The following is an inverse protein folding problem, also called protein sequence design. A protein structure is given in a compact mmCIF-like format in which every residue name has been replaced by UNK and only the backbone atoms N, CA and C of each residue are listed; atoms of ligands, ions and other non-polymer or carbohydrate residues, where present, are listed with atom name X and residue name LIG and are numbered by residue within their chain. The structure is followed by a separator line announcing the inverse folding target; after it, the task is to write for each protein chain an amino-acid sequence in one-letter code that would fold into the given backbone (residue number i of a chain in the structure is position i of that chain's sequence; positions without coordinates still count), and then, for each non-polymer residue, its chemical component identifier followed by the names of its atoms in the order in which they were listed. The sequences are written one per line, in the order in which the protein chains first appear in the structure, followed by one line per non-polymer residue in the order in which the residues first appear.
data_IF_380241161974
#
_entry.id   IF_380241161974
#
_cell.length_a   1.000
_cell.length_b   1.000
_cell.length_c   1.000
_cell.angle_alpha   90.00
_cell.angle_beta   90.00
_cell.angle_gamma   90.00
#
_symmetry.space_group_name_H-M   'P 1'
#
loop_
_entity.id
_entity.type
_entity.pdbx_description
1 polymer ?
#
# COMPACT_ATOMS: atom_id res chain seq x y z
N UNK A 1 -9.93 39.85 9.72
CA UNK A 1 -9.05 39.49 10.32
C UNK A 1 -8.52 38.36 9.03
N UNK A 2 -6.92 38.29 8.97
CA UNK A 2 -6.55 37.63 7.69
C UNK A 2 -6.52 36.12 8.22
N UNK A 3 -7.01 34.69 8.14
CA UNK A 3 -6.67 33.89 8.73
C UNK A 3 -4.99 33.16 8.23
N UNK A 4 -4.25 32.56 9.76
CA UNK A 4 -3.27 32.69 9.64
C UNK A 4 -2.93 30.95 8.18
N UNK A 5 -1.78 31.16 7.96
CA UNK A 5 -1.46 29.96 6.76
C UNK A 5 -1.14 28.83 8.11
N UNK A 6 -1.56 27.92 7.44
CA UNK A 6 -1.31 26.62 8.59
C UNK A 6 0.09 25.53 7.88
N UNK A 7 -0.27 25.59 6.26
CA UNK A 7 0.47 24.93 5.64
C UNK A 7 1.13 25.29 4.44
N UNK A 8 1.81 25.18 3.85
CA UNK A 8 2.34 25.28 2.76
C UNK A 8 2.61 24.11 1.59
N UNK A 9 2.35 24.02 0.61
CA UNK A 9 2.45 22.88 -0.53
C UNK A 9 3.66 22.47 -0.83
N UNK A 10 4.74 21.26 -0.65
CA UNK A 10 5.74 20.67 -1.12
C UNK A 10 5.75 20.66 -2.07
N UNK A 11 4.89 19.54 -2.50
CA UNK A 11 5.00 18.25 -3.64
C UNK A 11 3.50 18.45 -4.64
N UNK A 12 2.88 18.56 -5.79
CA UNK A 12 1.52 17.93 -6.12
C UNK A 12 2.02 16.77 -7.36
N UNK A 13 1.12 16.17 -7.58
CA UNK A 13 1.28 15.20 -8.35
C UNK A 13 -0.22 15.21 -9.09
N UNK A 14 -0.42 16.07 -10.31
CA UNK A 14 -1.86 15.76 -10.36
C UNK A 14 -2.92 16.91 -10.09
N UNK A 15 -3.81 16.64 -10.21
CA UNK A 15 -4.25 18.33 -9.87
C UNK A 15 -5.16 18.37 -8.18
N UNK A 16 -4.90 19.71 -7.79
CA UNK A 16 -5.34 19.99 -6.45
C UNK A 16 -6.13 21.00 -6.09
N UNK A 17 -7.07 21.73 -5.59
CA UNK A 17 -7.61 23.01 -4.64
C UNK A 17 -7.68 23.09 -4.04
N UNK A 18 -7.92 24.37 -3.37
CA UNK A 18 -8.48 24.99 -2.13
C UNK A 18 -9.58 25.33 -1.83
N UNK A 19 -10.75 24.92 -1.47
CA UNK A 19 -11.93 25.73 -1.46
C UNK A 19 -12.28 26.91 -0.21
N UNK A 20 -12.34 27.88 -0.02
CA UNK A 20 -12.34 28.81 1.06
C UNK A 20 -14.19 28.71 1.47
N UNK A 21 -14.14 29.39 2.80
CA UNK A 21 -15.20 29.29 3.30
C UNK A 21 -16.41 29.56 2.25
N UNK A 22 -16.10 30.74 1.34
CA UNK A 22 -17.32 30.84 0.33
C UNK A 22 -17.14 29.83 -0.96
N UNK A 23 -17.03 29.21 -0.65
CA UNK A 23 -17.22 27.62 -1.49
C UNK A 23 -16.22 27.72 -2.56
N UNK A 24 -15.47 29.28 -3.00
CA UNK A 24 -14.74 29.01 -3.91
C UNK A 24 -13.55 28.20 -4.18
N UNK A 25 -13.90 27.60 -5.68
CA UNK A 25 -12.36 26.37 -5.74
C UNK A 25 -10.97 27.45 -6.20
N UNK A 26 -9.74 27.18 -5.87
CA UNK A 26 -8.63 27.77 -5.97
C UNK A 26 -7.68 26.73 -6.09
N UNK A 27 -7.07 26.72 -7.70
CA UNK A 27 -6.16 25.58 -7.94
C UNK A 27 -4.86 25.72 -6.95
N UNK A 28 -4.25 24.68 -6.08
CA UNK A 28 -3.16 24.83 -5.90
C UNK A 28 -1.66 25.05 -6.51
N UNK A 29 -0.31 25.27 -6.37
CA UNK A 29 0.89 25.02 -6.81
C UNK A 29 1.43 25.19 -5.47
N UNK A 30 2.43 24.02 -6.11
CA UNK A 30 3.96 24.26 -5.15
C UNK A 30 4.46 25.28 -4.73
N UNK A 31 4.41 25.66 -3.36
CA UNK A 31 4.68 26.90 -2.74
C UNK A 31 3.09 27.59 -2.47
N UNK A 32 2.44 27.23 -2.63
CA UNK A 32 0.85 28.11 -2.11
C UNK A 32 1.30 27.81 -0.74
N UNK A 33 0.23 28.66 -0.40
CA UNK A 33 0.02 28.33 1.36
C UNK A 33 -1.55 28.08 1.85
N UNK A 34 -1.66 27.24 2.64
CA UNK A 34 -3.31 26.86 3.02
C UNK A 34 -3.70 27.28 4.01
N UNK A 35 -5.24 28.25 3.99
CA UNK A 35 -5.10 28.96 5.08
C UNK A 35 -6.05 27.87 6.22
N UNK A 36 -6.39 28.78 7.68
CA UNK A 36 -7.66 27.91 8.27
C UNK A 36 -8.53 27.91 8.04
N UNK A 37 -9.64 27.10 7.71
CA UNK A 37 -10.89 26.51 7.04
C UNK A 37 -11.08 26.50 5.27
N UNK A 38 -10.06 26.75 4.96
CA UNK A 38 -10.16 26.12 3.57
C UNK A 38 -9.54 24.34 3.60
N UNK A 39 -10.80 23.96 2.45
CA UNK A 39 -10.85 22.77 2.64
C UNK A 39 -9.95 21.99 1.40
N UNK A 40 -9.19 21.45 1.32
CA UNK A 40 -7.81 20.64 0.14
C UNK A 40 -8.92 19.92 -0.36
N UNK A 41 -9.38 20.21 -1.96
CA UNK A 41 -10.28 19.10 -2.79
C UNK A 41 -9.03 18.35 -3.41
N UNK A 42 -8.23 17.03 -3.67
CA UNK A 42 -8.05 16.62 -4.46
C UNK A 42 -8.43 15.21 -5.17
N UNK A 43 -8.65 15.54 -6.25
CA UNK A 43 -9.23 14.10 -7.45
C UNK A 43 -8.97 13.14 -7.16
N UNK A 44 -9.71 12.15 -7.57
CA UNK A 44 -8.58 10.64 -7.91
C UNK A 44 -7.87 10.69 -8.65
N UNK A 45 -6.43 10.16 -7.78
CA UNK A 45 -5.24 9.94 -8.49
C UNK A 45 -4.68 11.02 -8.83
N UNK A 46 -4.65 12.10 -7.48
CA UNK A 46 -4.12 13.19 -7.59
C UNK A 46 -3.21 13.28 -5.84
N UNK A 47 -2.25 13.67 -5.83
CA UNK A 47 -1.59 13.84 -4.33
C UNK A 47 -0.67 15.04 -4.12
N UNK A 48 -1.10 15.22 -2.85
CA UNK A 48 -0.37 16.88 -2.43
C UNK A 48 0.48 16.46 -1.05
N UNK A 49 1.76 17.28 -1.58
CA UNK A 49 2.10 17.10 0.29
C UNK A 49 1.92 18.48 0.64
N UNK A 50 1.71 18.32 1.79
CA UNK A 50 2.16 19.90 2.65
C UNK A 50 3.14 20.10 4.33
N UNK A 51 3.50 21.24 3.92
CA UNK A 51 4.53 20.78 5.13
C UNK A 51 3.70 22.16 6.45
N UNK A 52 2.71 21.74 7.10
CA UNK A 52 2.22 22.23 8.32
C UNK A 52 3.41 23.25 8.57
N UNK A 53 2.54 24.44 9.59
CA UNK A 53 3.58 25.87 10.12
C UNK A 53 4.42 25.05 11.51
N UNK A 54 3.89 24.07 11.92
CA UNK A 54 5.33 23.49 12.55
C UNK A 54 6.34 22.47 12.46
N UNK A 55 6.31 22.41 10.95
CA UNK A 55 7.12 21.61 10.21
C UNK A 55 6.95 20.67 10.08
N UNK A 56 6.00 19.78 10.41
CA UNK A 56 5.59 18.23 9.78
C UNK A 56 4.79 18.61 8.65
N UNK A 57 5.33 17.53 8.04
CA UNK A 57 4.99 16.76 6.22
C UNK A 57 3.51 15.85 6.42
N UNK A 58 2.77 16.30 5.48
CA UNK A 58 1.52 15.56 5.41
C UNK A 58 1.43 15.50 4.00
N UNK A 59 1.57 13.79 3.23
CA UNK A 59 0.80 13.80 2.10
C UNK A 59 -0.35 13.15 2.02
N UNK A 60 -1.47 14.14 1.55
CA UNK A 60 -2.55 13.65 1.16
C UNK A 60 -3.31 13.15 -0.48
N UNK A 61 -3.46 11.64 -0.05
CA UNK A 61 -3.20 11.06 -1.90
C UNK A 61 -4.84 10.26 -1.55
N UNK A 62 -6.05 10.33 -2.70
CA UNK A 62 -7.09 9.45 -2.79
C UNK A 62 -8.14 9.82 -1.95
N UNK A 63 -7.66 11.30 -1.09
CA UNK A 63 -9.15 11.39 -0.25
C UNK A 63 -9.92 12.71 -1.32
N UNK A 64 -10.99 12.61 -1.41
CA UNK A 64 -11.95 13.48 -1.97
C UNK A 64 -12.20 14.85 -1.80
N UNK A 65 -12.28 15.09 -0.55
CA UNK A 65 -12.08 16.63 0.14
C UNK A 65 -11.62 16.04 1.16
N UNK A 66 -10.89 17.35 2.20
CA UNK A 66 -10.18 17.44 3.52
C UNK A 66 -10.61 18.76 3.63
N UNK A 67 -11.43 18.54 4.48
CA UNK A 67 -11.60 20.14 5.70
C UNK A 67 -10.43 20.69 6.33
N UNK A 68 -9.64 21.27 6.31
CA UNK A 68 -8.62 22.33 7.31
C UNK A 68 -8.95 22.68 8.02
N UNK A 69 -10.28 22.05 9.16
CA UNK A 69 -10.40 22.82 10.36
C UNK A 69 -9.13 22.62 11.67
N UNK A 70 -9.23 23.70 12.49
CA UNK A 70 -8.70 23.45 14.11
C UNK A 70 -9.15 22.02 14.52
N UNK A 71 -9.61 21.54 14.45
CA UNK A 71 -10.06 20.06 15.23
C UNK A 71 -8.70 18.74 14.12
N UNK A 72 -9.13 19.03 13.19
CA UNK A 72 -7.81 17.95 12.46
C UNK A 72 -6.61 18.38 13.29
N UNK A 73 -6.07 19.49 14.04
CA UNK A 73 -4.90 19.98 14.73
C UNK A 73 -4.97 19.80 16.00
N UNK A 74 -6.28 19.16 16.22
CA UNK A 74 -6.52 18.48 17.66
C UNK A 74 -6.59 17.01 17.42
N UNK A 75 -6.94 16.49 16.52
CA UNK A 75 -7.40 15.16 16.41
C UNK A 75 -5.32 13.95 16.27
N UNK A 76 -4.94 14.99 15.52
CA UNK A 76 -3.67 14.44 15.25
C UNK A 76 -2.73 15.16 16.24
N UNK A 77 -2.86 16.15 16.97
CA UNK A 77 -2.01 16.13 18.61
C UNK A 77 -2.39 15.09 19.58
N UNK A 78 -3.05 13.70 19.38
CA UNK A 78 -2.88 12.85 20.29
C UNK A 78 -1.22 12.95 20.22
N UNK A 79 -0.10 13.50 20.17
CA UNK A 79 1.52 13.35 20.67
C UNK A 79 1.70 12.12 21.64
N UNK A 80 2.60 11.06 21.52
CA UNK A 80 2.76 10.07 21.98
C UNK A 80 2.64 10.13 23.62
N UNK A 81 2.17 11.45 23.84
CA UNK A 81 2.71 12.12 25.60
C UNK A 81 1.29 12.02 26.13
N UNK A 82 0.24 11.53 25.89
CA UNK A 82 -0.83 11.17 26.24
C UNK A 82 -1.81 9.42 26.55
N UNK A 83 -0.92 8.71 25.70
CA UNK A 83 -1.24 6.91 25.62
C UNK A 83 -0.21 6.99 26.93
N UNK A 84 0.92 7.79 27.22
CA UNK A 84 1.50 7.46 28.29
C UNK A 84 0.92 7.09 29.56
N UNK A 85 0.73 6.06 30.42
CA UNK A 85 0.63 6.26 31.63
C UNK A 85 1.72 6.74 32.21
N UNK A 86 1.63 7.69 33.25
CA UNK A 86 2.73 8.45 34.40
C UNK A 86 3.08 7.30 35.12
N UNK A 87 4.62 6.96 34.95
CA UNK A 87 5.44 6.18 35.95
C UNK A 87 4.96 5.51 36.75
N UNK A 88 4.53 6.86 37.43
CA UNK A 88 3.97 5.93 39.04
C UNK A 88 2.90 5.03 39.01
N UNK A 89 1.61 5.15 38.31
CA UNK A 89 1.06 4.30 38.32
C UNK A 89 1.27 2.50 37.07
N UNK A 90 2.47 2.77 36.67
CA UNK A 90 3.00 1.08 36.33
C UNK A 90 3.75 0.47 37.15
N UNK A 91 4.57 0.82 38.05
CA UNK A 91 4.64 0.24 39.22
C UNK A 91 3.75 -0.50 39.94
N UNK A 92 2.60 -0.01 40.25
CA UNK A 92 1.88 -0.05 41.07
C UNK A 92 0.80 -1.56 40.30
N UNK A 93 0.61 -1.37 39.03
CA UNK A 93 -0.15 -2.37 38.49
C UNK A 93 0.41 -3.45 37.66
N UNK A 94 1.94 -3.38 38.14
CA UNK A 94 3.01 -4.41 38.35
C UNK A 94 3.00 -5.14 38.85
N UNK A 95 2.74 -4.38 40.60
CA UNK A 95 2.99 -4.91 42.15
C UNK A 95 1.75 -5.66 41.86
N UNK A 96 0.29 -5.25 41.52
CA UNK A 96 -0.67 -5.73 41.65
C UNK A 96 -1.00 -7.19 40.17
N UNK A 97 -0.42 -6.95 39.29
CA UNK A 97 -0.27 -8.52 38.50
C UNK A 97 1.01 -9.33 39.16
N UNK A 98 2.12 -9.03 39.81
CA UNK A 98 2.74 -10.00 41.06
C UNK A 98 2.32 -10.72 42.17
N UNK A 99 1.09 -9.73 42.91
CA UNK A 99 0.35 -9.84 43.63
C UNK A 99 -0.72 -10.49 43.09
N UNK A 100 -1.73 -11.35 43.52
CA UNK A 100 -3.21 -11.62 43.29
C UNK A 100 -4.24 -10.30 43.51
N UNK A 101 -3.58 -9.18 43.23
CA UNK A 101 -4.77 -7.98 43.51
C UNK A 101 -5.50 -7.54 42.05
N UNK A 102 -6.47 -6.82 42.64
CA UNK A 102 -7.73 -6.68 42.27
C UNK A 102 -7.24 -5.04 41.23
N UNK A 103 -6.95 -5.08 39.49
CA UNK A 103 -6.20 -4.02 38.85
C UNK A 103 -7.56 -3.07 39.00
N UNK A 104 -8.67 -3.41 39.08
CA UNK A 104 -9.60 -2.35 39.33
C UNK A 104 -9.52 -1.05 40.53
N UNK A 105 -8.82 -1.78 40.97
CA UNK A 105 -8.30 -0.79 42.32
C UNK A 105 -7.61 0.31 42.00
N UNK A 106 -6.56 -0.40 41.40
CA UNK A 106 -5.33 1.07 40.48
C UNK A 106 -5.65 1.73 39.15
N UNK A 107 -6.57 1.47 38.75
CA UNK A 107 -7.15 2.01 37.40
C UNK A 107 -8.19 2.70 37.93
N UNK A 108 -7.79 4.28 37.79
CA UNK A 108 -8.91 5.45 37.63
C UNK A 108 -10.25 5.48 36.69
N UNK A 109 -11.11 5.34 37.30
CA UNK A 109 -12.35 5.25 36.33
C UNK A 109 -12.89 6.55 35.76
N UNK A 110 -13.36 5.92 34.41
CA UNK A 110 -13.13 6.65 33.14
C UNK A 110 -13.98 7.92 33.72
N UNK A 111 -13.67 9.23 32.63
CA UNK A 111 -14.32 10.37 32.87
C UNK A 111 -15.90 10.46 33.02
N UNK A 112 -16.58 9.17 32.83
CA UNK A 112 -17.88 9.27 32.58
C UNK A 112 -18.52 9.14 34.15
N UNK A 113 -18.88 10.26 34.83
CA UNK A 113 -19.70 10.50 36.34
C UNK A 113 -20.50 9.13 36.26
N UNK A 114 -21.23 9.08 37.43
CA UNK A 114 -22.63 8.40 37.57
C UNK A 114 -23.96 8.78 37.09
N UNK A 115 -24.31 7.88 35.58
CA UNK A 115 -25.41 8.96 35.44
C UNK A 115 -25.85 8.56 33.98
N UNK A 116 -24.47 7.76 33.00
CA UNK A 116 -24.87 7.32 31.40
C UNK A 116 -25.75 6.05 31.70
N UNK A 117 -26.28 6.04 30.83
CA UNK A 117 -27.47 5.35 30.66
C UNK A 117 -26.99 4.29 29.13
N UNK A 118 -26.27 3.69 29.48
CA UNK A 118 -26.03 1.86 28.65
C UNK A 118 -25.77 1.60 27.37
N UNK A 119 -25.91 3.18 26.50
CA UNK A 119 -25.69 2.98 24.90
C UNK A 119 -24.16 4.06 24.55
N UNK A 120 -22.87 3.99 25.17
CA UNK A 120 -21.84 3.95 24.62
C UNK A 120 -20.81 3.16 25.34
N UNK A 121 -20.64 2.20 25.16
CA UNK A 121 -19.06 1.49 26.40
C UNK A 121 -17.92 2.34 25.71
N UNK A 122 -17.67 3.03 25.79
CA UNK A 122 -15.90 3.73 25.80
C UNK A 122 -15.24 2.45 26.49
N UNK A 123 -14.76 1.76 25.97
CA UNK A 123 -14.20 0.91 26.43
C UNK A 123 -12.39 1.04 26.47
N UNK A 124 -12.17 1.54 27.46
CA UNK A 124 -10.92 1.83 27.66
C UNK A 124 -10.10 0.23 27.76
N UNK A 125 -9.99 -0.13 26.71
CA UNK A 125 -9.04 -1.97 26.77
C UNK A 125 -7.77 -1.49 27.16
N UNK A 126 -7.00 -2.09 28.47
CA UNK A 126 -5.46 -2.41 28.24
C UNK A 126 -4.91 -2.96 27.22
N UNK A 127 -5.10 -2.70 25.88
CA UNK A 127 -4.14 -3.32 24.88
C UNK A 127 -2.58 -3.89 25.49
N UNK A 128 -2.74 -5.16 26.13
CA UNK A 128 -1.29 -5.71 26.60
C UNK A 128 -0.72 -5.61 25.23
N UNK A 129 -0.21 -4.95 24.62
CA UNK A 129 1.03 -5.86 23.45
C UNK A 129 1.75 -6.21 24.20
N UNK A 130 2.10 -7.87 23.74
CA UNK A 130 3.40 -8.32 24.09
C UNK A 130 4.20 -7.36 23.15
N UNK A 131 5.46 -6.52 24.01
CA UNK A 131 6.36 -6.18 23.15
C UNK A 131 6.83 -7.26 22.88
N UNK A 132 7.00 -7.35 21.27
CA UNK A 132 8.06 -8.72 20.69
C UNK A 132 9.82 -7.78 21.17
N UNK A 133 9.98 -7.98 22.35
CA UNK A 133 11.22 -8.31 22.73
C UNK A 133 11.71 -9.26 22.43
N UNK A 134 12.68 -9.53 21.32
CA UNK A 134 13.42 -10.75 20.37
C UNK A 134 13.17 -11.42 21.64
N UNK A 135 11.82 -12.45 21.08
CA UNK A 135 11.65 -13.90 21.80
C UNK A 135 13.09 -14.61 21.60
N UNK A 136 13.96 -14.85 22.36
CA UNK A 136 14.96 -15.84 21.72
C UNK A 136 14.29 -16.84 21.09
N UNK A 137 15.05 -17.46 20.16
CA UNK A 137 14.10 -18.47 19.88
C UNK A 137 13.74 -19.53 20.89
N UNK A 138 12.54 -20.46 20.17
CA UNK A 138 12.46 -21.21 21.94
C UNK A 138 12.89 -22.33 21.16
N UNK A 139 14.41 -22.10 22.11
CA UNK A 139 15.58 -23.62 21.75
C UNK A 139 15.51 -24.30 23.11
N UNK A 140 14.52 -25.64 22.76
CA UNK A 140 14.69 -26.23 24.14
C UNK A 140 13.25 -27.67 23.70
N UNK A 141 13.04 -28.08 22.75
CA UNK A 141 12.34 -29.08 22.53
C UNK A 141 13.30 -30.40 22.39
N UNK A 142 13.49 -30.87 23.27
CA UNK A 142 14.62 -31.82 23.13
C UNK A 142 13.63 -33.49 23.07
N UNK A 143 13.89 -34.22 22.39
CA UNK A 143 13.29 -35.64 22.41
C UNK A 143 13.87 -36.23 23.59
N UNK A 144 13.60 -37.24 24.13
CA UNK A 144 13.70 -38.08 25.60
C UNK A 144 15.81 -38.66 25.21
N UNK A 145 16.03 -38.33 23.93
CA UNK A 145 17.61 -38.63 23.39
C UNK A 145 18.64 -37.30 23.51
N UNK A 146 18.06 -36.15 23.75
CA UNK A 146 18.79 -34.98 24.23
C UNK A 146 19.26 -34.00 22.40
N UNK A 147 18.79 -35.23 21.47
CA UNK A 147 18.34 -34.17 20.28
C UNK A 147 17.85 -32.95 20.04
N UNK A 148 18.19 -31.60 19.93
CA UNK A 148 17.79 -30.95 19.66
C UNK A 148 17.05 -30.80 18.19
N UNK A 149 15.56 -31.04 18.27
CA UNK A 149 14.68 -30.80 16.91
C UNK A 149 14.79 -29.42 16.33
N UNK A 150 15.29 -29.25 15.55
CA UNK A 150 15.61 -27.87 14.38
C UNK A 150 14.05 -27.85 13.65
N UNK A 151 13.02 -27.70 14.38
CA UNK A 151 11.65 -27.09 13.61
C UNK A 151 11.80 -26.03 12.83
N UNK A 152 12.38 -26.05 11.83
CA UNK A 152 12.10 -24.33 11.10
C UNK A 152 10.83 -24.21 10.55
N UNK A 153 9.91 -23.35 11.09
CA UNK A 153 9.00 -22.87 10.98
C UNK A 153 9.46 -21.78 9.59
N UNK A 154 9.49 -22.18 8.17
CA UNK A 154 9.26 -21.19 7.09
C UNK A 154 7.93 -20.94 7.75
N UNK A 155 8.14 -19.90 8.00
CA UNK A 155 7.26 -18.70 7.64
C UNK A 155 6.93 -18.14 6.39
N UNK A 156 6.43 -19.32 5.48
CA UNK A 156 5.74 -19.20 3.95
C UNK A 156 5.38 -17.75 3.91
N UNK A 157 6.24 -17.10 2.94
CA UNK A 157 5.99 -15.99 2.22
C UNK A 157 4.47 -15.87 2.48
N UNK A 158 3.77 -14.19 2.92
CA UNK A 158 2.91 -14.05 2.72
C UNK A 158 2.05 -14.69 1.30
N UNK A 159 1.34 -15.71 1.52
CA UNK A 159 0.30 -16.21 0.32
C UNK A 159 -0.59 -15.19 0.06
N UNK A 160 -0.21 -14.37 -0.98
CA UNK A 160 -0.94 -13.35 -1.59
C UNK A 160 0.19 -13.07 -2.36
N UNK A 161 1.35 -13.68 -3.14
CA UNK A 161 1.80 -14.24 -4.20
C UNK A 161 1.65 -14.65 -5.23
N UNK A 162 1.04 -14.12 -6.26
CA UNK A 162 0.94 -14.77 -7.59
C UNK A 162 2.18 -15.29 -7.79
N UNK A 163 2.31 -17.09 -8.23
CA UNK A 163 3.28 -17.36 -8.85
C UNK A 163 3.37 -17.10 -10.20
N UNK A 164 4.16 -15.97 -10.73
CA UNK A 164 4.54 -15.51 -12.03
C UNK A 164 5.33 -16.26 -12.24
N UNK A 165 4.93 -17.10 -13.51
CA UNK A 165 5.87 -17.89 -14.41
C UNK A 165 6.42 -17.41 -15.83
N UNK A 166 8.36 -16.94 -16.25
CA UNK A 166 8.25 -16.30 -17.32
C UNK A 166 7.82 -16.99 -18.68
N UNK A 167 7.08 -16.69 -19.47
CA UNK A 167 6.42 -16.62 -20.74
C UNK A 167 7.56 -16.91 -21.91
N UNK A 168 7.41 -17.95 -22.96
CA UNK A 168 8.34 -17.75 -24.18
C UNK A 168 7.14 -17.84 -25.36
N UNK A 169 7.46 -17.11 -26.29
CA UNK A 169 6.44 -17.20 -27.60
C UNK A 169 7.63 -17.48 -29.17
N UNK A 170 6.88 -17.39 -30.01
CA UNK A 170 7.84 -17.41 -30.93
C UNK A 170 7.46 -16.86 -32.51
N UNK A 171 7.43 -15.82 -33.38
CA UNK A 171 6.84 -15.61 -34.63
C UNK A 171 7.75 -15.49 -35.63
N UNK A 172 7.09 -15.61 -36.86
CA UNK A 172 7.83 -14.94 -38.19
C UNK A 172 7.66 -13.05 -38.16
N UNK A 173 8.67 -12.64 -38.86
CA UNK A 173 9.15 -11.15 -38.61
C UNK A 173 7.38 -10.45 -39.70
N UNK A 174 7.05 -9.24 -39.46
CA UNK A 174 5.96 -8.76 -39.61
C UNK A 174 4.31 -9.19 -39.04
N UNK A 175 4.63 -10.33 -38.17
CA UNK A 175 3.36 -11.43 -37.67
C UNK A 175 3.32 -10.89 -36.11
N UNK A 176 1.83 -10.51 -36.42
CA UNK A 176 1.74 -10.57 -34.89
C UNK A 176 1.23 -11.81 -34.15
N UNK A 177 1.85 -12.03 -32.92
CA UNK A 177 1.77 -13.12 -31.75
C UNK A 177 0.53 -12.63 -30.95
N UNK A 178 0.28 -13.56 -30.08
CA UNK A 178 -1.14 -13.57 -29.03
C UNK A 178 -0.65 -14.70 -28.24
N UNK A 179 -0.33 -14.33 -26.86
CA UNK A 179 0.78 -14.85 -25.99
C UNK A 179 -0.67 -14.99 -24.73
N UNK A 180 -0.76 -15.71 -23.93
CA UNK A 180 -1.54 -16.14 -23.17
C UNK A 180 -1.07 -16.48 -21.66
N UNK A 181 -0.07 -15.26 -21.39
CA UNK A 181 0.68 -14.89 -20.54
C UNK A 181 0.33 -15.37 -19.07
N UNK A 182 -0.65 -16.12 -18.77
CA UNK A 182 -1.16 -16.29 -17.34
C UNK A 182 -1.59 -17.82 -17.98
N UNK A 183 -1.34 -18.83 -18.19
CA UNK A 183 -1.80 -19.66 -18.83
C UNK A 183 -0.86 -21.03 -17.79
N UNK A 184 0.48 -20.54 -17.71
CA UNK A 184 1.62 -21.43 -17.16
C UNK A 184 1.63 -20.61 -15.26
N UNK A 185 0.83 -19.69 -15.10
CA UNK A 185 1.01 -19.11 -13.61
C UNK A 185 -0.50 -19.84 -12.43
N UNK A 186 0.31 -19.69 -11.47
CA UNK A 186 0.04 -20.47 -10.44
C UNK A 186 -0.98 -18.38 -9.83
N UNK A 187 -2.07 -18.33 -9.66
CA UNK A 187 -2.62 -17.25 -9.34
C UNK A 187 -3.71 -17.59 -8.54
N UNK A 188 -4.24 -16.03 -8.02
CA UNK A 188 -5.99 -16.18 -7.27
C UNK A 188 -6.66 -16.05 -8.51
N UNK A 189 -7.84 -17.21 -7.87
CA UNK A 189 -8.89 -16.80 -9.30
C UNK A 189 -9.31 -15.13 -9.62
N UNK A 190 -9.19 -15.31 -10.50
CA UNK A 190 -10.02 -13.54 -11.17
C UNK A 190 -9.07 -12.86 -11.53
N UNK A 191 -7.54 -13.13 -11.09
CA UNK A 191 -6.61 -12.37 -11.32
C UNK A 191 -6.65 -12.06 -12.89
N UNK A 192 -5.85 -10.72 -12.86
CA UNK A 192 -5.79 -10.32 -14.76
C UNK A 192 -4.58 -9.52 -14.68
N UNK A 193 -4.42 -9.77 -16.53
CA UNK A 193 -3.37 -8.62 -16.76
C UNK A 193 -4.07 -7.53 -16.55
N UNK A 194 -2.97 -6.05 -15.97
CA UNK A 194 -3.12 -5.26 -16.08
C UNK A 194 -2.06 -4.08 -16.60
N UNK A 195 -1.11 -4.46 -16.74
CA UNK A 195 -0.18 -3.70 -17.69
C UNK A 195 0.99 -4.56 -18.02
N UNK A 196 1.61 -4.12 -19.39
CA UNK A 196 2.63 -4.76 -20.34
C UNK A 196 3.47 -3.43 -20.39
N UNK A 197 4.76 -3.94 -20.25
CA UNK A 197 6.32 -2.46 -20.77
C UNK A 197 6.01 -2.49 -22.42
N UNK A 198 6.57 -1.50 -22.54
CA UNK A 198 7.03 -1.38 -24.32
C UNK A 198 8.65 -1.94 -24.53
N UNK A 199 7.95 -3.64 -25.11
CA UNK A 199 9.28 -3.91 -25.70
C UNK A 199 10.11 -3.14 -26.36
N UNK A 200 11.60 -3.10 -26.60
CA UNK A 200 12.36 -2.45 -27.60
C UNK A 200 12.50 -2.56 -29.12
N UNK A 201 12.15 -4.40 -30.03
CA UNK A 201 11.57 -4.35 -30.64
C UNK A 201 9.85 -4.43 -31.34
N UNK A 202 9.20 -3.84 -30.85
CA UNK A 202 8.01 -4.44 -31.18
C UNK A 202 6.96 -3.31 -30.50
N UNK A 203 5.73 -4.21 -30.56
CA UNK A 203 4.31 -3.06 -29.70
C UNK A 203 3.81 -4.57 -28.54
N UNK A 204 3.53 -4.30 -27.28
CA UNK A 204 3.17 -5.35 -26.39
C UNK A 204 1.40 -4.24 -26.04
N UNK A 205 0.27 -5.33 -26.07
CA UNK A 205 -1.14 -4.64 -26.07
C UNK A 205 -1.38 -5.91 -25.20
N UNK A 206 -2.64 -5.04 -24.40
CA UNK A 206 -3.11 -6.33 -23.76
C UNK A 206 -4.68 -6.45 -24.09
N UNK A 207 -5.24 -7.52 -24.45
CA UNK A 207 -6.25 -7.99 -25.34
C UNK A 207 -7.50 -7.96 -24.15
N UNK A 208 -8.60 -7.81 -24.39
CA UNK A 208 -10.11 -8.01 -23.40
C UNK A 208 -10.15 -9.44 -22.68
N UNK A 209 -9.84 -9.70 -23.15
CA UNK A 209 -9.62 -11.81 -22.44
C UNK A 209 -8.61 -11.67 -21.66
N UNK A 210 -7.51 -10.68 -21.96
CA UNK A 210 -6.65 -10.70 -20.60
C UNK A 210 -5.51 -11.64 -21.43
N UNK A 211 -4.75 -11.98 -22.48
CA UNK A 211 -3.96 -12.62 -23.31
C UNK A 211 -3.35 -11.07 -23.61
N UNK A 212 -2.01 -10.90 -24.07
CA UNK A 212 -1.14 -9.84 -24.48
C UNK A 212 -0.42 -10.10 -26.63
N UNK A 213 -1.40 -9.51 -27.16
CA UNK A 213 -0.89 -9.50 -28.37
C UNK A 213 0.40 -8.78 -28.55
N UNK A 214 1.42 -9.40 -29.10
CA UNK A 214 2.90 -9.04 -29.65
C UNK A 214 2.83 -8.56 -31.29
N UNK A 215 3.21 -7.15 -31.66
CA UNK A 215 3.52 -7.12 -33.14
C UNK A 215 5.07 -6.47 -33.06
N UNK A 216 5.72 -7.64 -33.98
CA UNK A 216 7.48 -7.31 -33.71
C UNK A 216 7.07 -5.77 -35.14
N UNK A 217 8.65 -5.21 -34.71
CA UNK A 217 8.65 -3.73 -35.60
C UNK A 217 9.31 -4.29 -36.80
N UNK A 218 8.73 -3.84 -38.22
CA UNK A 218 9.12 -4.10 -39.60
C UNK A 218 10.69 -4.71 -39.73
N UNK A 219 10.97 -5.59 -40.19
CA UNK A 219 12.15 -6.20 -40.54
C UNK A 219 14.05 -6.10 -39.45
N UNK A 220 12.70 -6.59 -38.13
CA UNK A 220 13.45 -7.03 -37.02
C UNK A 220 13.27 -8.54 -37.14
N UNK A 221 14.66 -9.00 -36.49
CA UNK A 221 14.27 -10.48 -36.51
C UNK A 221 15.44 -10.51 -34.81
N UNK A 222 15.01 -11.47 -34.10
CA UNK A 222 16.12 -11.94 -33.31
C UNK A 222 15.18 -12.53 -32.10
N UNK A 223 15.83 -11.89 -30.54
CA UNK A 223 14.87 -12.22 -29.45
C UNK A 223 14.40 -10.76 -28.59
N UNK A 224 12.98 -10.38 -28.46
CA UNK A 224 12.47 -9.40 -27.63
C UNK A 224 12.08 -9.64 -26.76
N UNK A 225 12.50 -8.69 -25.53
CA UNK A 225 11.83 -9.01 -24.30
C UNK A 225 10.40 -7.77 -23.44
N UNK A 226 9.67 -8.04 -23.00
CA UNK A 226 9.15 -7.12 -22.30
C UNK A 226 8.36 -8.03 -21.17
N UNK A 227 7.55 -7.40 -19.75
CA UNK A 227 6.97 -7.57 -18.71
C UNK A 227 5.56 -7.35 -18.52
N UNK A 228 4.81 -8.26 -18.29
CA UNK A 228 3.01 -8.06 -17.89
C UNK A 228 3.49 -8.07 -16.51
N UNK A 229 2.04 -7.14 -16.02
CA UNK A 229 2.29 -7.32 -14.39
C UNK A 229 0.40 -7.68 -14.24
N UNK A 230 0.37 -8.79 -13.40
CA UNK A 230 -0.89 -9.21 -13.06
C UNK A 230 -1.54 -8.52 -12.01
N UNK A 231 -3.15 -8.58 -11.38
CA UNK A 231 -3.91 -7.75 -10.11
C UNK A 231 -4.46 -8.42 -9.96
N UNK A 232 -4.98 -9.02 -8.53
CA UNK A 232 -6.19 -9.36 -7.85
C UNK A 232 -7.71 -8.40 -8.72
N UNK A 233 -8.75 -9.30 -8.89
CA UNK A 233 -10.29 -8.56 -8.99
C UNK A 233 -9.84 -6.84 -7.90
N UNK A 234 -9.54 -7.47 -6.64
CA UNK A 234 -9.71 -6.09 -5.71
C UNK A 234 -8.49 -4.85 -6.19
N UNK A 235 -7.69 -5.29 -6.94
CA UNK A 235 -6.86 -4.21 -7.53
C UNK A 235 -5.27 -4.23 -7.14
N UNK A 236 -5.32 -5.93 -6.15
CA UNK A 236 -3.79 -5.51 -5.33
C UNK A 236 -2.76 -6.16 -6.83
N UNK A 237 -1.47 -5.41 -7.19
CA UNK A 237 -0.52 -6.36 -7.46
C UNK A 237 -0.27 -7.83 -7.08
N UNK A 238 -0.15 -8.96 -7.54
CA UNK A 238 0.04 -9.97 -7.72
C UNK A 238 1.31 -10.09 -8.24
N UNK A 239 2.00 -9.81 -8.97
CA UNK A 239 3.43 -10.08 -9.62
C UNK A 239 3.55 -9.32 -10.64
N UNK A 240 5.06 -9.05 -11.17
CA UNK A 240 5.63 -8.84 -12.56
C UNK A 240 6.44 -9.99 -13.04
N UNK A 241 6.02 -10.84 -13.79
CA UNK A 241 7.27 -11.38 -14.80
C UNK A 241 7.73 -10.86 -16.46
N UNK A 242 8.52 -11.79 -17.04
CA UNK A 242 9.24 -11.50 -18.21
C UNK A 242 8.32 -12.37 -19.32
N UNK A 243 7.93 -11.90 -20.56
CA UNK A 243 7.55 -12.59 -21.80
C UNK A 243 9.06 -12.58 -22.36
N UNK A 244 9.35 -13.18 -23.21
CA UNK A 244 10.36 -13.42 -24.66
C UNK A 244 10.01 -13.71 -25.82
N UNK A 245 10.19 -12.71 -26.50
CA UNK A 245 9.71 -13.50 -28.18
C UNK A 245 10.87 -13.52 -29.01
N UNK A 246 11.03 -14.69 -29.70
CA UNK A 246 11.92 -15.23 -30.52
C UNK A 246 11.05 -14.71 -32.14
N UNK A 247 12.09 -13.70 -32.80
CA UNK A 247 11.34 -13.17 -33.91
C UNK A 247 12.38 -13.84 -35.22
N UNK A 248 11.36 -14.74 -35.90
CA UNK A 248 12.27 -15.50 -36.85
C UNK A 248 12.24 -15.12 -38.21
N UNK A 249 13.29 -14.83 -39.13
CA UNK A 249 13.01 -14.31 -40.52
C UNK A 249 12.06 -15.21 -41.54
N UNK A 250 11.39 -13.88 -42.24
CA UNK A 250 10.17 -14.82 -43.22
C UNK A 250 11.11 -15.18 -44.31
N UNK A 251 11.15 -16.26 -44.58
CA UNK A 251 11.40 -17.20 -45.96
C UNK A 251 10.54 -16.49 -47.07
N UNK A 252 10.95 -15.58 -47.73
CA UNK A 252 10.43 -15.04 -48.86
C UNK A 252 10.64 -16.74 -50.06
N UNK A 253 9.97 -16.93 -50.54
CA UNK A 253 9.92 -17.59 -52.03
C UNK A 253 10.32 -16.76 -53.01
N UNK A 254 11.16 -17.84 -53.86
CA UNK A 254 12.04 -17.53 -54.95
C UNK A 254 10.90 -16.30 -56.12
N UNK A 255 11.51 -15.24 -56.09
CA UNK A 255 10.54 -14.44 -57.45
C UNK A 255 10.44 -16.01 -58.63
N UNK A 256 9.03 -15.68 -59.46
CA UNK A 256 8.79 -16.58 -60.37
C UNK A 256 9.58 -16.39 -61.40
N UNK A 257 9.88 -17.67 -62.15
CA UNK A 257 11.17 -17.41 -63.39
C UNK A 257 10.34 -16.24 -64.37
#
# INVERSE_FOLDING_TARGET
MAAAAIATVTAIEGTAYARNAEGELRELRVGDQLRQGETLVTPEGSRVELELADGEAIAIAGIPEVSIDADMLAELAAGADEAALRDETLDDVIAALEGDGDLSEVLEATAAGAGADGTNAGSSFIRLARISEDTPEFSGLRDASGTEATAFVEQGEPIIGAELEPDAATTPEEQPVTIAVLDNDDYVEGAIVSAVSAPQNGVASINADGTVTYKTNPGFTGQDTFTYTSITPDGNVTGTTTVTVDVTPTSEPPPPP
#
